data_IF_524795043464
#
_entry.id   IF_524795043464
#
_cell.length_a   1.000
_cell.length_b   1.000
_cell.length_c   1.000
_cell.angle_alpha   90.00
_cell.angle_beta   90.00
_cell.angle_gamma   90.00
#
_symmetry.space_group_name_H-M   'P 1'
#
loop_
_entity.id
_entity.type
_entity.pdbx_description
1 polymer ?
#
# COMPACT_ATOMS: atom_id res chain seq x y z
N UNK A 1 36.69 39.56 -0.50
CA UNK A 1 36.77 37.93 -0.75
C UNK A 1 35.63 37.99 -0.49
N UNK A 2 35.12 37.01 -1.58
CA UNK A 2 32.99 37.03 -1.42
C UNK A 2 33.24 35.02 -0.98
N UNK A 3 32.43 35.33 -0.12
CA UNK A 3 32.07 34.46 0.91
C UNK A 3 31.82 32.93 -0.22
N UNK A 4 32.12 32.23 0.25
CA UNK A 4 31.74 30.37 -0.87
C UNK A 4 30.45 30.70 -0.37
N UNK A 5 29.46 30.28 -1.82
CA UNK A 5 27.95 29.83 -1.70
C UNK A 5 27.90 28.81 -0.81
N UNK A 6 27.39 28.12 -0.31
CA UNK A 6 26.50 26.73 0.59
C UNK A 6 26.30 26.21 -0.24
N UNK A 7 26.02 26.41 -1.52
CA UNK A 7 25.35 25.84 -2.66
C UNK A 7 25.62 26.72 -3.92
N UNK A 8 26.05 25.68 -4.84
CA UNK A 8 26.19 26.47 -6.04
C UNK A 8 24.64 25.75 -7.02
N UNK A 9 23.99 27.22 -6.78
CA UNK A 9 22.47 26.83 -7.33
C UNK A 9 22.98 26.88 -9.00
N UNK A 10 22.15 26.83 -9.74
CA UNK A 10 21.54 27.22 -11.47
C UNK A 10 21.26 29.12 -11.17
N UNK A 11 21.79 29.73 -12.28
CA UNK A 11 20.76 30.70 -12.96
C UNK A 11 19.50 30.51 -12.79
N UNK A 12 19.03 31.99 -12.56
CA UNK A 12 17.27 31.74 -12.42
C UNK A 12 16.46 31.20 -13.68
N UNK A 13 16.89 31.27 -14.67
CA UNK A 13 16.60 30.93 -16.06
C UNK A 13 16.56 29.63 -16.28
N UNK A 14 18.31 29.18 -16.22
CA UNK A 14 18.40 27.44 -16.03
C UNK A 14 17.66 26.42 -15.19
N UNK A 15 17.19 27.39 -13.68
CA UNK A 15 16.64 26.87 -12.80
C UNK A 15 15.34 26.80 -13.35
N UNK A 16 14.28 27.82 -13.63
CA UNK A 16 13.44 27.27 -14.68
C UNK A 16 12.91 26.76 -15.95
N UNK A 17 14.08 26.24 -16.24
CA UNK A 17 14.08 25.21 -17.70
C UNK A 17 13.99 23.62 -16.89
N UNK A 18 14.96 23.70 -15.86
CA UNK A 18 15.29 22.63 -15.34
C UNK A 18 13.80 21.82 -14.58
N UNK A 19 12.92 23.12 -13.87
CA UNK A 19 11.73 22.57 -12.79
C UNK A 19 10.91 22.56 -14.83
N UNK A 20 10.77 23.01 -15.37
CA UNK A 20 10.01 22.42 -16.55
C UNK A 20 10.22 21.35 -16.64
N UNK A 21 11.48 20.86 -17.36
CA UNK A 21 11.86 19.66 -17.91
C UNK A 21 11.85 18.44 -16.71
N UNK A 22 11.80 18.96 -15.51
CA UNK A 22 11.19 17.92 -14.00
C UNK A 22 9.90 17.81 -14.21
N UNK A 23 9.12 18.57 -14.09
CA UNK A 23 7.64 18.73 -13.81
C UNK A 23 6.95 17.81 -15.12
N UNK A 24 7.40 18.25 -16.26
CA UNK A 24 6.47 17.61 -17.53
C UNK A 24 7.05 16.37 -17.73
N UNK A 25 7.75 15.94 -17.14
CA UNK A 25 8.39 14.60 -17.03
C UNK A 25 7.75 13.59 -15.87
N UNK A 26 7.60 13.97 -14.73
CA UNK A 26 6.77 14.00 -13.45
C UNK A 26 5.49 13.64 -13.95
N UNK A 27 5.13 14.57 -14.38
CA UNK A 27 3.54 14.82 -14.61
C UNK A 27 2.78 13.60 -15.64
N UNK A 28 3.65 13.73 -16.47
CA UNK A 28 3.63 12.77 -17.70
C UNK A 28 3.81 11.07 -17.61
N UNK A 29 4.43 10.96 -16.53
CA UNK A 29 4.12 9.73 -15.66
C UNK A 29 3.08 9.50 -14.75
N UNK A 30 2.71 9.93 -14.64
CA UNK A 30 1.19 10.03 -13.92
C UNK A 30 0.36 8.66 -14.77
N UNK A 31 -0.25 8.66 -15.68
CA UNK A 31 -1.10 7.78 -16.65
C UNK A 31 0.04 6.04 -16.68
N UNK A 32 0.97 6.37 -16.14
CA UNK A 32 1.82 4.86 -15.97
C UNK A 32 1.60 4.18 -14.96
N UNK A 33 1.30 5.17 -14.17
CA UNK A 33 1.32 4.35 -12.90
C UNK A 33 -0.28 4.48 -12.23
N UNK A 34 -1.08 4.98 -13.13
CA UNK A 34 -2.68 5.16 -12.55
C UNK A 34 -3.07 6.10 -11.58
N UNK A 35 -2.42 7.16 -11.20
CA UNK A 35 -2.44 8.41 -10.65
C UNK A 35 -2.87 9.41 -11.68
N UNK A 36 -3.56 9.72 -12.13
CA UNK A 36 -4.55 10.15 -13.21
C UNK A 36 -5.48 11.62 -12.42
N UNK A 37 -6.26 10.46 -12.17
CA UNK A 37 -7.33 10.79 -10.69
C UNK A 37 -6.77 10.62 -9.34
N UNK A 38 -7.14 11.56 -8.97
CA UNK A 38 -6.54 11.59 -7.33
C UNK A 38 -7.52 11.15 -6.00
N UNK A 39 -8.98 11.38 -6.59
CA UNK A 39 -9.98 10.25 -5.80
C UNK A 39 -9.60 8.98 -5.64
N UNK A 40 -9.04 8.10 -6.20
CA UNK A 40 -9.10 6.42 -5.96
C UNK A 40 -7.86 6.56 -5.17
N UNK A 41 -6.27 7.29 -5.55
CA UNK A 41 -5.55 6.92 -4.09
C UNK A 41 -5.64 7.39 -2.85
N UNK A 42 -6.23 8.86 -2.63
CA UNK A 42 -6.71 9.40 -1.59
C UNK A 42 -7.91 8.28 -0.91
N UNK A 43 -8.62 7.65 -1.55
CA UNK A 43 -9.84 7.30 -1.14
C UNK A 43 -8.94 5.50 -0.62
N UNK A 44 -8.49 5.16 -0.95
CA UNK A 44 -7.18 3.74 -1.03
C UNK A 44 -6.58 4.49 0.45
N UNK A 45 -5.93 5.61 0.40
CA UNK A 45 -4.74 5.85 1.25
C UNK A 45 -5.89 6.09 3.13
N UNK A 46 -6.96 6.94 2.57
CA UNK A 46 -7.97 7.19 4.04
C UNK A 46 -8.20 5.92 4.71
N UNK A 47 -8.59 5.00 3.46
CA UNK A 47 -9.15 3.01 4.15
C UNK A 47 -8.31 2.53 4.89
N UNK A 48 -6.95 2.51 4.11
CA UNK A 48 -5.78 1.95 4.68
C UNK A 48 -5.20 2.54 5.93
N UNK A 49 -4.66 3.53 5.98
CA UNK A 49 -4.18 4.89 7.03
C UNK A 49 -5.27 4.74 7.90
N UNK A 50 -6.30 5.12 7.72
CA UNK A 50 -7.28 4.95 9.09
C UNK A 50 -7.57 4.09 9.45
N UNK A 51 -7.71 2.64 8.83
CA UNK A 51 -7.82 1.26 9.59
C UNK A 51 -6.71 1.22 10.64
N UNK A 52 -5.05 1.32 10.39
CA UNK A 52 -4.28 1.33 10.68
C UNK A 52 -4.24 2.59 11.81
N UNK A 53 -4.72 3.50 11.48
CA UNK A 53 -4.81 4.76 12.80
C UNK A 53 -5.82 4.02 13.59
N UNK A 54 -6.48 3.54 12.89
CA UNK A 54 -7.65 3.17 14.67
C UNK A 54 -7.18 1.68 15.21
N UNK A 55 -6.27 1.39 14.75
CA UNK A 55 -5.90 -0.47 15.57
C UNK A 55 -4.93 0.27 16.41
N UNK A 56 -3.88 1.34 15.92
CA UNK A 56 -3.27 2.25 16.82
C UNK A 56 -3.65 2.62 18.08
N UNK A 57 -4.70 3.00 17.97
CA UNK A 57 -5.81 3.73 18.95
C UNK A 57 -6.43 2.84 20.03
N UNK A 58 -6.27 1.53 19.40
CA UNK A 58 -7.24 0.83 20.40
C UNK A 58 -6.08 0.20 22.06
N UNK A 59 -6.66 0.01 23.02
CA UNK A 59 -6.05 -0.58 23.94
C UNK A 59 -5.86 -1.48 23.90
N UNK A 60 -6.33 -1.86 23.33
CA UNK A 60 -6.38 -3.47 23.29
C UNK A 60 -5.74 -4.24 21.83
N UNK A 61 -5.47 -3.75 21.22
CA UNK A 61 -4.41 -3.40 19.92
C UNK A 61 -3.15 -4.00 20.21
N UNK A 62 -2.49 -4.41 19.42
CA UNK A 62 -0.42 -4.61 19.59
C UNK A 62 -0.24 -3.35 18.51
N UNK A 63 1.00 -2.99 19.08
CA UNK A 63 2.20 -1.90 18.21
C UNK A 63 1.75 -2.55 16.14
N UNK A 64 2.41 -4.09 16.44
CA UNK A 64 1.60 -4.22 15.25
C UNK A 64 0.51 -4.57 14.69
N UNK A 65 0.59 -4.82 13.21
CA UNK A 65 -1.18 -5.32 12.34
C UNK A 65 -1.38 -6.78 12.77
N UNK A 66 -0.21 -7.16 12.81
CA UNK A 66 -0.62 -9.11 12.87
C UNK A 66 -0.30 -9.33 14.35
N UNK A 67 -0.08 -8.70 15.19
CA UNK A 67 0.10 -9.46 16.18
C UNK A 67 1.06 -8.49 17.27
N UNK A 68 2.02 -9.43 18.07
CA UNK A 68 2.76 -8.71 19.06
C UNK A 68 3.75 -8.81 18.80
N UNK A 69 4.46 -9.26 17.46
CA UNK A 69 5.87 -9.37 16.53
C UNK A 69 5.63 -8.73 15.44
N UNK A 70 6.61 -7.93 15.00
CA UNK A 70 6.44 -6.95 13.76
C UNK A 70 6.54 -8.36 12.40
N UNK A 71 5.72 -7.80 11.70
CA UNK A 71 5.86 -8.98 10.22
C UNK A 71 6.08 -7.96 9.60
N UNK A 72 6.12 -8.65 8.13
CA UNK A 72 6.74 -8.31 6.65
C UNK A 72 5.44 -7.10 6.28
N UNK A 73 4.04 -7.48 6.80
CA UNK A 73 3.33 -5.95 6.80
C UNK A 73 3.55 -4.82 7.09
N UNK A 74 4.17 -5.14 8.68
CA UNK A 74 3.94 -4.03 9.38
C UNK A 74 5.61 -3.29 8.66
N UNK A 75 6.70 -3.63 7.98
CA UNK A 75 7.85 -3.28 7.15
C UNK A 75 7.56 -3.05 5.99
N UNK A 76 6.35 -3.14 4.64
CA UNK A 76 5.77 -3.12 3.93
C UNK A 76 4.73 -1.81 4.00
N UNK A 77 4.28 -1.79 5.01
CA UNK A 77 3.49 -0.59 5.50
C UNK A 77 4.21 1.07 5.72
N UNK A 78 5.48 0.31 6.84
CA UNK A 78 6.20 1.25 6.92
C UNK A 78 6.97 2.10 5.84
N UNK A 79 7.76 1.11 5.18
CA UNK A 79 8.17 1.80 4.18
C UNK A 79 7.55 2.52 3.23
N UNK A 80 6.42 2.49 2.91
CA UNK A 80 5.22 3.08 2.00
C UNK A 80 4.91 4.28 2.91
N UNK A 81 4.62 4.28 4.24
CA UNK A 81 4.30 5.24 4.86
C UNK A 81 5.33 6.39 5.39
N UNK A 82 6.23 5.76 5.72
CA UNK A 82 7.58 6.57 5.79
C UNK A 82 7.59 8.19 4.75
N UNK A 83 7.69 7.72 3.14
CA UNK A 83 7.93 8.05 2.05
C UNK A 83 6.38 9.14 1.75
N UNK A 84 5.41 9.03 2.27
CA UNK A 84 4.07 9.45 2.21
C UNK A 84 4.32 10.40 3.72
N UNK A 85 4.69 9.79 4.53
CA UNK A 85 4.68 11.22 5.96
C UNK A 85 5.95 12.34 5.49
N UNK A 86 6.71 12.59 4.32
CA UNK A 86 7.61 13.26 4.03
C UNK A 86 7.05 14.04 3.02
N UNK A 87 6.59 13.22 2.02
CA UNK A 87 5.34 13.80 1.16
C UNK A 87 4.89 15.49 1.48
N UNK A 88 4.78 16.20 1.03
CA UNK A 88 3.71 17.61 1.38
C UNK A 88 2.15 17.86 1.83
N UNK A 89 2.11 16.70 0.38
CA UNK A 89 0.27 16.48 0.71
C UNK A 89 0.10 15.25 1.28
N UNK A 90 0.41 14.32 1.33
CA UNK A 90 0.39 12.97 2.37
C UNK A 90 0.79 13.24 3.38
N UNK A 91 1.77 14.30 3.80
CA UNK A 91 2.08 14.32 5.18
C UNK A 91 1.77 14.95 5.73
N UNK A 92 1.31 16.52 5.26
CA UNK A 92 0.16 16.39 5.94
C UNK A 92 -0.78 16.11 6.44
N UNK A 93 -1.75 15.56 5.45
CA UNK A 93 -2.88 14.56 5.84
C UNK A 93 -2.93 13.45 7.07
N UNK A 94 -1.61 12.84 6.87
CA UNK A 94 -0.89 11.92 8.06
C UNK A 94 -0.91 12.85 9.41
N UNK A 95 -0.45 13.72 9.52
CA UNK A 95 0.30 14.55 10.24
C UNK A 95 -1.45 15.02 11.21
N UNK A 96 -2.34 15.56 10.31
CA UNK A 96 -3.28 16.70 10.73
C UNK A 96 -4.68 15.59 11.14
N UNK A 97 -4.35 14.28 10.61
CA UNK A 97 -6.17 13.49 10.57
C UNK A 97 -5.37 12.02 11.27
N UNK A 98 -4.36 11.39 11.03
CA UNK A 98 -3.95 9.95 11.33
C UNK A 98 -2.84 9.99 12.61
N UNK A 99 -2.59 10.83 13.20
CA UNK A 99 -2.29 11.20 14.38
C UNK A 99 -0.98 9.70 15.18
N UNK A 100 -1.87 9.05 15.58
CA UNK A 100 -1.32 7.45 15.94
C UNK A 100 -0.68 6.66 15.09
N UNK A 101 -0.93 7.03 13.73
CA UNK A 101 0.16 6.45 12.77
C UNK A 101 1.08 7.13 12.29
N UNK A 102 1.02 8.69 12.80
CA UNK A 102 2.79 9.64 12.36
C UNK A 102 3.36 9.17 13.52
N UNK A 103 2.81 8.46 14.71
CA UNK A 103 3.51 8.40 15.90
C UNK A 103 4.25 6.74 15.39
N UNK A 104 3.27 6.25 15.38
CA UNK A 104 4.10 4.50 15.23
C UNK A 104 5.16 4.84 14.12
N UNK A 105 4.63 5.64 12.58
CA UNK A 105 6.22 6.02 11.93
C UNK A 105 7.24 6.30 12.45
N UNK A 106 7.54 7.19 13.54
CA UNK A 106 8.58 7.54 14.34
C UNK A 106 9.27 6.72 15.23
N UNK A 107 8.27 5.70 15.37
CA UNK A 107 8.50 4.84 16.85
C UNK A 107 9.53 3.51 15.53
N UNK A 108 8.83 3.35 14.54
CA UNK A 108 9.23 2.12 13.24
C UNK A 108 10.66 2.55 13.02
N UNK A 109 11.32 3.65 13.15
CA UNK A 109 12.24 3.86 12.49
C UNK A 109 13.85 3.46 13.20
N UNK A 110 13.56 3.49 14.60
CA UNK A 110 13.97 2.44 15.30
C UNK A 110 13.45 1.16 16.25
N UNK A 111 13.58 0.35 15.91
CA UNK A 111 12.94 -0.91 16.62
C UNK A 111 14.31 -1.60 17.51
N UNK A 112 15.26 -1.06 17.72
CA UNK A 112 16.07 -1.78 18.03
C UNK A 112 15.96 -2.02 19.46
N UNK A 113 16.46 -3.32 19.93
CA UNK A 113 15.98 -3.65 21.65
C UNK A 113 14.38 -4.01 21.92
N UNK A 114 13.49 -4.34 20.60
CA UNK A 114 12.48 -4.83 20.51
C UNK A 114 12.46 -6.39 21.07
N UNK A 115 12.64 -6.53 22.60
CA UNK A 115 12.99 -8.41 22.33
C UNK A 115 11.02 -8.63 22.25
N UNK A 116 10.65 -9.75 21.67
CA UNK A 116 9.81 -10.46 21.46
C UNK A 116 9.98 -11.98 21.47
N UNK A 117 8.98 -12.20 22.69
CA UNK A 117 8.88 -13.58 23.03
C UNK A 117 7.07 -14.11 23.14
N UNK A 118 6.86 -14.31 21.82
CA UNK A 118 5.57 -14.21 21.43
C UNK A 118 4.77 -15.19 20.61
N UNK A 119 4.65 -16.16 20.58
CA UNK A 119 3.93 -16.86 19.69
C UNK A 119 3.29 -16.60 18.42
N UNK A 120 3.04 -17.03 16.93
CA UNK A 120 2.40 -16.84 15.71
C UNK A 120 1.18 -17.35 16.39
N UNK A 121 -0.12 -16.21 16.90
CA UNK A 121 -1.53 -16.87 16.83
C UNK A 121 -2.27 -16.23 16.04
N UNK A 122 -3.00 -16.96 15.13
CA UNK A 122 -3.93 -16.39 14.31
C UNK A 122 -5.16 -15.73 14.50
N UNK A 123 -5.91 -16.20 15.64
CA UNK A 123 -6.98 -15.45 16.34
C UNK A 123 -6.68 -13.98 16.89
N UNK A 124 -5.00 -13.83 16.94
CA UNK A 124 -4.69 -12.52 17.21
C UNK A 124 -4.69 -11.36 15.93
N UNK A 125 -4.56 -12.14 14.61
CA UNK A 125 -4.78 -11.37 13.70
C UNK A 125 -5.92 -10.81 13.18
N UNK A 126 -6.92 -11.42 13.66
CA UNK A 126 -8.32 -10.91 13.73
C UNK A 126 -8.82 -9.88 14.04
N UNK A 127 -8.04 -8.44 13.36
CA UNK A 127 -8.49 -7.15 14.42
C UNK A 127 -9.56 -6.51 12.92
N UNK A 128 -10.64 -5.99 13.57
CA UNK A 128 -11.46 -4.70 12.64
C UNK A 128 -10.28 -4.09 11.60
N UNK A 129 -8.93 -3.83 11.72
CA UNK A 129 -8.03 -3.24 10.53
C UNK A 129 -7.69 -4.16 9.96
N UNK A 130 -6.96 -5.33 10.18
CA UNK A 130 -6.90 -6.33 9.53
C UNK A 130 -7.68 -6.48 8.38
N UNK A 131 -9.12 -6.99 9.05
CA UNK A 131 -10.79 -7.29 8.11
C UNK A 131 -10.60 -6.69 6.82
N UNK A 132 -10.58 -4.59 7.45
CA UNK A 132 -10.54 -3.72 6.75
C UNK A 132 -9.89 -4.29 5.66
N UNK A 133 -8.29 -4.13 5.64
CA UNK A 133 -7.32 -4.08 4.76
C UNK A 133 -7.25 -5.21 4.13
N UNK A 134 -7.33 -6.39 4.40
CA UNK A 134 -7.54 -7.16 3.53
C UNK A 134 -9.25 -7.36 2.31
N UNK A 135 -10.25 -6.33 3.05
CA UNK A 135 -11.82 -6.27 2.36
C UNK A 135 -10.57 -5.46 1.25
N UNK A 136 -10.21 -4.45 1.16
CA UNK A 136 -9.48 -3.41 0.41
C UNK A 136 -9.03 -4.31 -0.83
N UNK A 137 -7.98 -5.55 -0.32
CA UNK A 137 -6.90 -6.00 -1.47
C UNK A 137 -7.93 -6.74 -1.94
N UNK A 138 -9.00 -7.63 -1.42
CA UNK A 138 -10.15 -8.59 -2.11
C UNK A 138 -10.72 -7.50 -3.29
N UNK A 139 -11.07 -6.65 -2.92
CA UNK A 139 -12.36 -5.97 -3.83
C UNK A 139 -11.25 -5.22 -4.50
N UNK A 140 -9.86 -4.62 -4.46
CA UNK A 140 -9.41 -3.44 -5.46
C UNK A 140 -8.10 -4.38 -6.01
N UNK A 141 -6.82 -4.79 -4.56
CA UNK A 141 -5.81 -5.13 -5.03
C UNK A 141 -5.83 -6.43 -6.17
N UNK A 142 -6.79 -7.22 -5.96
CA UNK A 142 -6.38 -8.56 -6.33
C UNK A 142 -7.04 -8.57 -7.90
N UNK A 143 -8.12 -8.21 -8.21
CA UNK A 143 -8.85 -7.89 -9.21
C UNK A 143 -7.54 -6.78 -10.25
N UNK A 144 -7.23 -5.67 -9.71
CA UNK A 144 -6.05 -5.37 -10.37
C UNK A 144 -5.02 -6.37 -10.76
N UNK A 145 -4.48 -7.01 -9.44
CA UNK A 145 -3.37 -8.03 -10.38
C UNK A 145 -3.74 -9.00 -11.32
N UNK A 146 -5.34 -9.64 -11.31
CA UNK A 146 -5.69 -10.53 -12.22
C UNK A 146 -5.42 -9.99 -13.26
N UNK A 147 -6.01 -8.59 -13.83
CA UNK A 147 -6.24 -7.53 -14.86
C UNK A 147 -4.44 -7.66 -15.56
N UNK A 148 -3.89 -6.88 -14.31
CA UNK A 148 -2.39 -6.74 -15.07
C UNK A 148 -1.89 -8.22 -15.20
N UNK A 149 -1.88 -9.67 -14.91
CA UNK A 149 -1.07 -10.74 -14.74
C UNK A 149 -1.91 -11.23 -16.70
N UNK A 150 -3.00 -10.76 -16.52
CA UNK A 150 -3.94 -11.59 -17.76
C UNK A 150 -3.36 -10.01 -19.59
N UNK A 151 -2.46 -9.00 -18.90
CA UNK A 151 -2.48 -8.22 -19.87
C UNK A 151 -0.71 -8.36 -20.66
N UNK A 152 -0.34 -8.16 -21.50
CA UNK A 152 0.77 -8.03 -22.21
C UNK A 152 1.46 -6.85 -22.29
N UNK A 153 3.05 -7.05 -22.53
CA UNK A 153 3.69 -5.69 -22.07
C UNK A 153 3.41 -4.83 -23.36
N UNK A 154 3.34 -3.42 -23.18
CA UNK A 154 2.55 -2.38 -23.93
C UNK A 154 1.42 -2.02 -23.60
N UNK A 155 0.58 -2.70 -23.30
CA UNK A 155 -0.76 -2.78 -22.61
C UNK A 155 -1.10 -2.16 -22.10
N UNK A 156 -2.64 -1.32 -21.87
CA UNK A 156 -3.65 -0.85 -21.08
C UNK A 156 -4.07 -1.48 -19.98
N UNK A 157 -3.48 -1.82 -18.68
CA UNK A 157 -4.37 -2.73 -17.89
C UNK A 157 -5.58 -1.73 -17.04
N UNK A 158 -6.86 -1.71 -17.56
CA UNK A 158 -7.96 -1.05 -17.26
C UNK A 158 -8.52 -2.07 -15.72
N UNK A 159 -9.10 -1.37 -15.00
CA UNK A 159 -9.83 -2.15 -13.68
C UNK A 159 -11.24 -1.21 -13.42
N UNK A 160 -12.43 -1.61 -13.62
CA UNK A 160 -13.26 -0.65 -12.57
C UNK A 160 -13.31 -1.41 -11.33
N UNK A 161 -13.50 -0.76 -10.19
CA UNK A 161 -13.54 -0.87 -8.77
C UNK A 161 -14.83 -0.64 -8.31
N UNK A 162 -15.96 -1.13 -8.10
CA UNK A 162 -17.20 -0.43 -7.16
C UNK A 162 -16.96 -0.91 -5.79
N UNK A 163 -17.24 -0.26 -4.98
CA UNK A 163 -17.11 -0.12 -3.56
C UNK A 163 -18.44 -0.68 -3.36
N UNK A 164 -18.73 -0.75 -1.76
CA UNK A 164 -19.98 -0.59 -1.04
C UNK A 164 -20.88 0.10 -0.81
N UNK A 165 -20.55 1.06 -0.62
CA UNK A 165 -21.39 2.67 -0.36
C UNK A 165 -22.03 2.84 -1.94
N UNK A 166 -21.65 2.50 -3.29
CA UNK A 166 -21.40 2.43 -4.66
C UNK A 166 -20.71 4.03 -4.99
N UNK A 167 -19.83 3.89 -4.78
CA UNK A 167 -18.62 4.68 -5.51
C UNK A 167 -17.84 3.82 -6.55
N UNK A 168 -17.48 3.91 -8.05
CA UNK A 168 -16.99 3.14 -8.73
C UNK A 168 -15.94 4.30 -9.32
N UNK A 169 -15.01 3.50 -9.07
CA UNK A 169 -13.45 3.93 -9.54
C UNK A 169 -12.94 3.23 -10.64
N UNK A 170 -12.71 4.15 -11.96
CA UNK A 170 -11.98 3.74 -12.71
C UNK A 170 -10.04 3.47 -12.80
N UNK A 171 -9.57 2.25 -13.22
CA UNK A 171 -8.05 2.49 -12.76
C UNK A 171 -7.35 2.07 -14.48
N UNK A 172 -6.28 2.97 -14.69
CA UNK A 172 -5.93 2.63 -15.84
C UNK A 172 -4.31 3.07 -15.73
N UNK A 173 -3.83 1.66 -15.91
CA UNK A 173 -2.01 2.26 -15.82
C UNK A 173 -1.87 1.30 -16.93
N UNK A 174 -0.36 1.11 -17.42
CA UNK A 174 0.50 0.38 -18.37
C UNK A 174 1.00 -1.07 -17.26
N UNK A 175 0.75 -1.92 -18.18
CA UNK A 175 1.20 -3.57 -17.96
C UNK A 175 2.66 -2.84 -17.04
N UNK A 176 2.58 -3.94 -15.70
CA UNK A 176 3.54 -3.96 -14.80
C UNK A 176 4.59 -5.28 -15.03
N UNK A 177 5.29 -5.37 -14.88
CA UNK A 177 5.81 -6.43 -15.06
C UNK A 177 6.17 -6.90 -13.64
N UNK A 178 6.33 -6.13 -12.53
CA UNK A 178 6.83 -6.15 -11.43
C UNK A 178 5.33 -6.52 -10.63
N UNK A 179 4.12 -6.44 -10.96
CA UNK A 179 3.30 -6.59 -10.66
C UNK A 179 2.96 -7.90 -10.60
N UNK A 180 3.21 -8.70 -11.92
CA UNK A 180 3.03 -9.74 -12.87
C UNK A 180 3.83 -10.90 -11.43
N UNK A 181 5.16 -10.37 -11.44
CA UNK A 181 6.12 -10.79 -10.34
C UNK A 181 5.50 -11.51 -9.57
N UNK A 182 4.82 -10.20 -8.56
CA UNK A 182 4.38 -10.00 -7.48
C UNK A 182 2.82 -11.01 -7.10
N UNK A 183 2.18 -11.02 -8.22
CA UNK A 183 0.80 -12.22 -8.06
C UNK A 183 1.13 -13.89 -8.30
N UNK A 184 2.10 -13.78 -9.32
CA UNK A 184 2.76 -14.98 -9.57
C UNK A 184 3.41 -15.42 -7.89
N UNK A 185 4.27 -14.73 -7.41
CA UNK A 185 4.62 -14.96 -5.54
C UNK A 185 3.56 -15.32 -5.06
N UNK A 186 2.52 -14.37 -4.77
CA UNK A 186 1.42 -14.57 -3.90
C UNK A 186 0.88 -15.75 -4.36
N UNK A 187 0.14 -16.27 -5.66
CA UNK A 187 -0.61 -17.41 -5.66
C UNK A 187 0.47 -18.56 -5.29
N UNK A 188 2.19 -18.37 -5.38
CA UNK A 188 2.77 -20.29 -5.37
C UNK A 188 2.44 -20.02 -3.43
N UNK A 189 2.45 -19.04 -2.93
CA UNK A 189 2.79 -18.71 -1.26
C UNK A 189 1.19 -19.05 -0.78
N UNK A 190 0.37 -18.90 -1.27
CA UNK A 190 -1.20 -19.24 -1.33
C UNK A 190 -1.17 -20.96 -1.52
N UNK A 191 -0.99 -21.66 -2.54
CA UNK A 191 -0.77 -23.20 -2.96
C UNK A 191 0.03 -23.95 -1.68
N UNK A 192 0.77 -23.13 -1.52
CA UNK A 192 1.75 -24.24 -0.14
C UNK A 192 0.42 -24.00 1.10
N UNK A 193 -0.22 -23.14 1.33
CA UNK A 193 -0.99 -23.55 2.59
C UNK A 193 -2.27 -24.74 2.58
N UNK A 194 -2.22 -24.84 3.19
CA UNK A 194 -2.88 -26.53 3.81
C UNK A 194 -4.57 -25.93 3.47
N UNK A 195 -5.25 -26.65 3.51
CA UNK A 195 -6.77 -26.13 3.29
C UNK A 195 -7.13 -25.75 4.34
N UNK A 196 -7.25 -25.64 5.88
CA UNK A 196 -8.22 -25.34 7.41
C UNK A 196 -7.01 -23.85 7.15
N UNK A 197 -5.84 -23.25 7.03
CA UNK A 197 -5.18 -22.43 6.63
C UNK A 197 -5.82 -21.58 5.40
N UNK A 198 -6.26 -21.97 3.98
CA UNK A 198 -7.19 -21.30 3.30
C UNK A 198 -8.19 -20.75 3.79
N UNK A 199 -8.76 -21.87 4.70
CA UNK A 199 -10.25 -21.37 4.84
C UNK A 199 -10.17 -20.40 6.54
N UNK A 200 -9.30 -20.47 6.73
CA UNK A 200 -9.33 -19.18 8.00
C UNK A 200 -9.03 -18.04 7.15
N UNK A 201 -7.91 -17.92 6.64
CA UNK A 201 -7.32 -16.62 5.80
C UNK A 201 -8.95 -16.16 5.09
N UNK A 202 -9.77 -16.85 4.41
CA UNK A 202 -10.70 -16.76 3.56
C UNK A 202 -11.93 -15.49 4.50
N UNK A 203 -11.97 -16.78 5.94
CA UNK A 203 -12.92 -16.49 6.98
C UNK A 203 -12.84 -14.76 7.37
N UNK A 204 -11.06 -14.28 7.71
CA UNK A 204 -10.92 -12.95 7.95
C UNK A 204 -10.85 -11.93 6.55
N UNK A 205 -10.80 -12.86 5.59
CA UNK A 205 -10.94 -11.77 4.04
C UNK A 205 -12.40 -11.33 4.09
N UNK A 206 -13.35 -12.28 4.54
CA UNK A 206 -14.60 -12.38 4.34
C UNK A 206 -14.91 -12.89 2.60
N UNK A 207 -14.53 -13.02 1.99
CA UNK A 207 -14.34 -14.39 0.92
C UNK A 207 -13.21 -15.31 0.37
N UNK A 208 -13.96 -16.03 -0.55
CA UNK A 208 -13.23 -17.44 -0.93
C UNK A 208 -12.01 -16.53 -1.63
N UNK A 209 -10.32 -16.89 -1.28
CA UNK A 209 -9.54 -15.87 -1.66
C UNK A 209 -9.05 -17.10 -3.12
N UNK A 210 -9.31 -18.18 -3.19
CA UNK A 210 -9.25 -19.31 -4.37
C UNK A 210 -9.62 -18.69 -5.70
N UNK A 211 -10.66 -17.89 -5.44
CA UNK A 211 -10.82 -17.23 -7.21
C UNK A 211 -10.50 -16.39 -7.11
N UNK A 212 -9.06 -15.48 -6.71
CA UNK A 212 -8.03 -14.86 -6.58
C UNK A 212 -7.05 -16.04 -7.02
N UNK A 213 -6.57 -16.56 -6.37
CA UNK A 213 -5.68 -17.17 -6.12
C UNK A 213 -5.13 -18.25 -6.30
N UNK A 214 -6.03 -19.44 -6.91
CA UNK A 214 -5.91 -20.60 -7.35
C UNK A 214 -5.40 -20.85 -8.90
N UNK A 215 -4.28 -21.22 -8.63
CA UNK A 215 -3.42 -21.57 -9.99
C UNK A 215 -4.20 -22.39 -10.89
N UNK A 216 -5.38 -23.24 -10.63
CA UNK A 216 -6.06 -23.74 -12.02
C UNK A 216 -7.04 -23.03 -12.59
N UNK A 217 -7.39 -21.97 -11.75
CA UNK A 217 -8.05 -20.82 -12.49
C UNK A 217 -7.47 -20.10 -13.81
N UNK A 218 -8.24 -20.64 -14.71
CA UNK A 218 -7.85 -20.18 -16.40
C UNK A 218 -8.40 -18.51 -16.39
#
# INVERSE_FOLDING_TARGET
MSSPKLFNLPDPSQREALTKFFRDRQVGRLRLVGCEDDKLWQYVMHQVVGALDAHLRDDNAFRFLLGPRPTAADFALYGLLKQLSLDHTTGYIIRDRFTAVYGWIMAMDDSSGLEVDAEWELLRMNTPAVRKILKLVTSMYLPYLVANSRASRGDEVRVEFRLDDGQTFLHREKFGSYQKKCFENLRRQYVELNAAQRREISKLAGCQLDQWLDVNQS
#
